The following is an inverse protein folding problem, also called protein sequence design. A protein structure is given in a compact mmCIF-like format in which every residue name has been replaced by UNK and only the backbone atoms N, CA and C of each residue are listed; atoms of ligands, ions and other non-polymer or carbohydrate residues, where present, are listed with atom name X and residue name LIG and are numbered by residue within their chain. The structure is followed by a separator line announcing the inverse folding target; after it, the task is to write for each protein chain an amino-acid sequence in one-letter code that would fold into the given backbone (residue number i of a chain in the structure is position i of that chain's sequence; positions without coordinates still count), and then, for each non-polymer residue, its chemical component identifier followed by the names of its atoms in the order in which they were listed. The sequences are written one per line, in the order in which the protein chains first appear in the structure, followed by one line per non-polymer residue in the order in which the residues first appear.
data_IF_290017434027
#
_entry.id   IF_290017434027
#
_cell.length_a   1.000
_cell.length_b   1.000
_cell.length_c   1.000
_cell.angle_alpha   90.00
_cell.angle_beta   90.00
_cell.angle_gamma   90.00
#
_symmetry.space_group_name_H-M   'P 1'
#
loop_
_entity.id
_entity.type
_entity.pdbx_description
1 polymer ?
#
# COMPACT_ATOMS: atom_id res chain seq x y z
N UNK A 1 24.12 -6.77 10.44
CA UNK A 1 22.75 -6.15 9.65
C UNK A 1 22.52 -7.68 9.64
N UNK A 2 22.71 -8.64 9.49
CA UNK A 2 21.93 -10.06 8.79
C UNK A 2 21.07 -10.52 9.74
N UNK A 3 21.18 -10.32 11.37
CA UNK A 3 20.76 -10.65 12.57
C UNK A 3 19.61 -9.57 12.48
N UNK A 4 19.23 -8.92 11.70
CA UNK A 4 18.34 -7.75 12.33
C UNK A 4 17.46 -8.24 11.14
N UNK A 5 16.97 -9.12 10.42
CA UNK A 5 16.05 -9.58 9.84
C UNK A 5 15.49 -10.93 9.54
N UNK A 6 14.71 -10.95 9.38
CA UNK A 6 13.77 -12.23 9.19
C UNK A 6 12.63 -12.12 8.15
N UNK A 7 12.80 -13.55 7.67
CA UNK A 7 11.60 -13.28 6.27
C UNK A 7 10.89 -14.38 6.46
N UNK A 8 9.50 -14.29 6.23
CA UNK A 8 8.68 -15.06 6.24
C UNK A 8 8.05 -15.39 4.48
N UNK A 9 8.29 -16.61 4.58
CA UNK A 9 7.53 -17.09 2.76
C UNK A 9 6.11 -17.02 2.92
N UNK A 10 5.50 -16.96 2.05
CA UNK A 10 4.30 -17.33 1.75
C UNK A 10 3.37 -15.90 0.80
N UNK A 11 2.25 -16.81 0.47
CA UNK A 11 1.55 -15.36 0.03
C UNK A 11 1.23 -14.42 1.15
N UNK A 12 1.31 -13.19 0.43
CA UNK A 12 1.22 -11.74 1.58
C UNK A 12 -0.16 -12.14 2.34
N UNK A 13 -1.21 -12.42 1.76
CA UNK A 13 -2.33 -12.47 2.52
C UNK A 13 -2.54 -13.71 3.69
N UNK A 14 -1.60 -15.08 3.46
CA UNK A 14 -1.81 -16.13 3.98
C UNK A 14 -0.79 -15.98 4.91
N UNK A 15 0.45 -15.56 5.21
CA UNK A 15 1.46 -15.23 5.87
C UNK A 15 1.36 -15.09 7.46
N UNK A 16 1.94 -15.24 8.31
CA UNK A 16 1.57 -14.87 9.42
C UNK A 16 2.51 -13.07 10.02
N UNK A 17 2.36 -11.74 9.47
CA UNK A 17 3.00 -11.08 9.88
C UNK A 17 3.55 -10.80 11.79
N UNK A 18 2.75 -11.75 12.43
CA UNK A 18 3.41 -11.09 13.72
C UNK A 18 2.55 -9.64 14.44
N UNK A 19 3.12 -9.08 15.44
CA UNK A 19 2.64 -7.79 16.18
C UNK A 19 3.61 -6.86 16.45
N UNK A 20 3.23 -6.22 17.12
CA UNK A 20 3.44 -4.53 17.79
C UNK A 20 4.86 -3.80 17.07
N UNK A 21 4.48 -3.99 15.59
CA UNK A 21 5.68 -2.95 15.05
C UNK A 21 5.46 -1.85 14.53
N UNK A 22 6.22 -1.10 14.87
CA UNK A 22 6.37 0.78 14.71
C UNK A 22 5.73 1.13 13.37
N UNK A 23 6.64 0.23 12.39
CA UNK A 23 6.23 0.93 10.88
C UNK A 23 5.62 -0.36 10.62
N UNK A 24 5.12 -0.12 9.00
CA UNK A 24 4.96 -0.92 8.02
C UNK A 24 4.64 -0.48 6.96
N UNK A 25 6.16 -1.04 5.65
CA UNK A 25 6.18 -0.17 4.95
C UNK A 25 5.53 -1.55 3.63
N UNK A 26 4.87 -0.50 2.53
CA UNK A 26 3.92 -1.36 1.29
C UNK A 26 4.52 -0.77 0.27
N UNK A 27 5.63 -1.18 -0.57
CA UNK A 27 6.71 -0.76 -1.47
C UNK A 27 5.95 -1.42 -2.86
N UNK A 28 5.38 -0.46 -3.31
CA UNK A 28 5.08 -0.75 -4.89
C UNK A 28 4.00 -2.45 -4.43
N UNK A 29 3.26 -2.75 -3.85
CA UNK A 29 2.72 -3.94 -4.12
C UNK A 29 1.18 -3.85 -4.37
N UNK A 30 0.35 -2.47 -4.18
CA UNK A 30 -1.22 -2.26 -4.44
C UNK A 30 -1.56 -2.45 -5.90
N UNK A 31 -0.50 -2.25 -6.58
CA UNK A 31 -0.96 -2.11 -8.01
C UNK A 31 -1.15 -3.94 -8.69
N UNK A 32 -0.21 -4.51 -7.59
CA UNK A 32 -0.14 -5.84 -8.12
C UNK A 32 -1.50 -6.41 -7.88
N UNK A 33 -1.56 -6.19 -6.51
CA UNK A 33 -2.50 -7.19 -6.00
C UNK A 33 -3.81 -6.68 -6.27
N UNK A 34 -4.51 -5.43 -6.53
CA UNK A 34 -5.60 -5.19 -6.95
C UNK A 34 -6.55 -4.76 -5.96
N UNK A 35 -7.33 -4.11 -6.03
CA UNK A 35 -8.34 -3.31 -5.01
C UNK A 35 -8.81 -4.43 -3.90
N UNK A 36 -9.68 -5.64 -3.99
CA UNK A 36 -10.28 -6.79 -3.03
C UNK A 36 -9.10 -7.24 -1.85
N UNK A 37 -7.74 -7.54 -2.89
CA UNK A 37 -6.42 -8.24 -1.86
C UNK A 37 -5.72 -6.91 -1.18
N UNK A 38 -5.65 -5.51 -1.85
CA UNK A 38 -4.97 -4.59 -1.46
C UNK A 38 -5.43 -4.11 0.21
N UNK A 39 -7.26 -4.07 -0.03
CA UNK A 39 -8.07 -3.85 1.32
C UNK A 39 -7.88 -4.85 2.47
N UNK A 40 -7.78 -6.20 2.02
CA UNK A 40 -7.37 -7.49 2.68
C UNK A 40 -5.87 -6.80 3.42
N UNK A 41 -4.94 -6.66 2.79
CA UNK A 41 -3.98 -6.47 3.09
C UNK A 41 -3.77 -5.08 4.10
N UNK A 42 -4.25 -4.47 3.60
CA UNK A 42 -4.04 -2.73 4.11
C UNK A 42 -4.90 -3.57 5.75
N UNK A 43 -6.25 -4.54 5.70
CA UNK A 43 -6.47 -5.12 7.22
C UNK A 43 -5.95 -5.68 8.42
N UNK A 44 -4.83 -6.16 7.46
CA UNK A 44 -3.62 -7.28 8.27
C UNK A 44 -2.56 -6.58 8.48
N UNK A 45 -2.32 -5.71 7.97
CA UNK A 45 -1.25 -4.57 8.12
C UNK A 45 -1.88 -3.81 9.54
N UNK A 46 -2.84 -3.78 9.73
CA UNK A 46 -3.82 -2.46 11.00
C UNK A 46 -3.47 -2.97 12.01
N UNK A 47 -3.62 -4.94 12.32
CA UNK A 47 -3.62 -5.37 12.77
C UNK A 47 -2.00 -5.59 13.43
N UNK A 48 -1.33 -5.78 12.75
CA UNK A 48 -0.09 -5.99 13.02
C UNK A 48 0.95 -4.76 13.46
N UNK A 49 0.19 -3.71 13.55
CA UNK A 49 0.84 -2.28 13.86
C UNK A 49 0.50 -2.41 15.31
N UNK A 50 1.51 -1.48 16.26
CA UNK A 50 1.02 -1.30 17.56
C UNK A 50 0.43 0.11 17.13
N UNK A 51 -0.65 0.46 18.60
CA UNK A 51 -0.65 1.68 18.27
C UNK A 51 -0.28 2.56 18.68
N UNK A 52 -0.45 3.62 17.76
CA UNK A 52 0.57 5.20 17.36
C UNK A 52 1.26 4.16 16.03
N UNK A 53 1.48 3.18 15.88
CA UNK A 53 2.03 2.90 14.50
C UNK A 53 1.78 3.35 13.40
N UNK A 54 2.93 2.78 12.19
CA UNK A 54 2.85 4.06 10.64
C UNK A 54 3.07 2.95 10.40
N UNK A 55 1.93 3.22 9.31
CA UNK A 55 1.66 2.61 7.35
C UNK A 55 2.49 3.79 6.55
N UNK A 56 3.39 3.58 5.62
CA UNK A 56 3.78 3.78 4.63
C UNK A 56 4.00 2.93 3.19
N UNK A 57 3.07 3.76 2.55
CA UNK A 57 2.81 3.35 0.95
C UNK A 57 3.80 4.24 -0.32
N UNK A 58 4.14 3.73 -0.64
CA UNK A 58 5.17 3.83 -2.08
C UNK A 58 4.12 3.29 -3.52
N UNK A 59 3.50 4.17 -3.85
CA UNK A 59 2.71 3.36 -5.35
C UNK A 59 2.70 4.78 -6.41
N UNK A 60 2.26 3.76 -7.40
CA UNK A 60 1.88 5.30 -8.77
C UNK A 60 0.62 5.07 -8.47
N UNK A 61 0.09 7.01 -8.14
CA UNK A 61 -0.86 7.69 -7.88
C UNK A 61 -1.69 7.98 -9.01
N UNK A 62 -2.99 7.93 -9.59
CA UNK A 62 -3.29 8.45 -10.78
C UNK A 62 -4.40 9.05 -10.04
N UNK A 63 -5.23 10.33 -10.95
CA UNK A 63 -6.20 11.10 -10.52
C UNK A 63 -7.10 10.57 -10.38
N UNK A 64 -8.53 10.91 -9.66
CA UNK A 64 -9.36 10.31 -9.55
C UNK A 64 -10.69 10.67 -10.75
N UNK A 65 -9.66 11.43 -11.91
CA UNK A 65 -10.38 11.18 -12.94
C UNK A 65 -10.04 10.12 -13.98
N UNK A 66 -8.80 9.70 -13.82
CA UNK A 66 -7.63 8.72 -14.60
C UNK A 66 -7.11 9.33 -15.80
N UNK A 67 -7.18 10.49 -15.41
CA UNK A 67 -6.59 11.48 -16.79
C UNK A 67 -4.95 11.44 -16.87
N UNK A 68 -4.28 11.73 -15.64
CA UNK A 68 -3.19 12.07 -15.63
C UNK A 68 -2.45 11.20 -14.06
N UNK A 69 -0.90 11.50 -13.71
CA UNK A 69 -0.19 11.70 -14.61
C UNK A 69 -0.01 10.38 -15.77
N UNK A 70 0.71 10.65 -17.04
CA UNK A 70 1.03 9.74 -18.14
C UNK A 70 1.48 8.70 -17.54
N UNK A 71 2.77 8.91 -16.86
CA UNK A 71 3.65 7.81 -16.25
C UNK A 71 2.52 6.56 -15.48
N UNK A 72 1.56 7.03 -14.85
CA UNK A 72 1.14 6.14 -13.97
C UNK A 72 -0.13 5.49 -14.41
N UNK A 73 -0.85 5.96 -15.65
CA UNK A 73 -1.90 5.86 -16.75
C UNK A 73 -1.10 4.44 -17.38
N UNK A 74 0.36 4.83 -18.18
CA UNK A 74 1.17 4.02 -18.73
C UNK A 74 1.24 2.45 -17.71
N UNK A 75 1.62 2.72 -16.82
CA UNK A 75 1.78 1.81 -16.15
C UNK A 75 0.93 0.81 -15.39
N UNK A 76 -0.94 1.61 -15.72
CA UNK A 76 -2.00 0.84 -15.20
C UNK A 76 -2.22 -0.17 -16.39
N UNK A 77 -1.93 0.57 -17.93
CA UNK A 77 -1.52 -0.65 -19.01
C UNK A 77 -0.84 -1.75 -19.02
N UNK A 78 0.53 -1.22 -18.36
CA UNK A 78 1.30 -2.83 -17.90
C UNK A 78 0.76 -3.63 -16.70
N UNK A 79 0.54 -3.21 -16.07
CA UNK A 79 -0.80 -3.98 -15.17
C UNK A 79 -1.63 -5.01 -15.81
N UNK A 80 -2.19 -4.09 -16.50
CA UNK A 80 -3.24 -5.15 -17.29
C UNK A 80 -2.94 -5.93 -18.00
N UNK A 81 -1.32 -6.24 -18.82
CA UNK A 81 -1.40 -6.92 -19.82
C UNK A 81 -0.45 -8.13 -18.58
N UNK A 82 0.19 -7.69 -17.51
CA UNK A 82 0.97 -8.79 -16.69
C UNK A 82 0.34 -9.17 -15.62
N UNK A 83 -0.35 -8.84 -14.88
CA UNK A 83 -1.03 -9.15 -13.93
C UNK A 83 -2.73 -9.29 -13.82
N UNK A 84 -3.22 -10.80 -13.08
CA UNK A 84 -4.41 -10.78 -12.99
C UNK A 84 -5.79 -10.06 -12.49
N UNK A 85 -5.69 -8.74 -11.28
CA UNK A 85 -6.13 -8.04 -11.04
C UNK A 85 -5.37 -6.49 -10.71
N UNK A 86 -4.49 -6.74 -10.91
CA UNK A 86 -3.38 -5.34 -11.05
C UNK A 86 -4.16 -3.75 -11.39
N UNK A 87 -3.81 -3.07 -11.14
CA UNK A 87 -3.80 -1.67 -11.81
C UNK A 87 -3.42 -0.62 -10.78
N UNK A 88 -3.50 0.62 -11.41
CA UNK A 88 -3.31 2.03 -10.52
C UNK A 88 -4.56 2.85 -9.64
N UNK A 89 -4.39 2.70 -8.56
CA UNK A 89 -5.34 3.62 -8.03
C UNK A 89 -4.98 5.44 -7.68
N UNK A 90 -5.95 5.74 -7.23
CA UNK A 90 -5.88 7.41 -6.80
C UNK A 90 -6.03 7.45 -5.50
N UNK A 91 -5.08 8.43 -4.89
CA UNK A 91 -5.13 8.63 -3.37
C UNK A 91 -6.46 8.32 -2.70
N UNK A 92 -7.76 9.14 -3.13
CA UNK A 92 -8.69 9.07 -2.68
C UNK A 92 -9.05 7.62 -2.34
N UNK A 93 -8.73 6.40 -3.25
CA UNK A 93 -9.17 5.31 -3.31
C UNK A 93 -8.73 4.39 -1.51
N UNK A 94 -7.02 4.30 -1.73
CA UNK A 94 -6.52 4.13 -0.53
C UNK A 94 -6.74 5.00 0.04
N UNK A 95 -6.75 6.23 0.31
CA UNK A 95 -7.43 6.88 1.91
C UNK A 95 -8.53 6.15 2.04
N UNK A 96 -9.57 5.90 1.17
CA UNK A 96 -10.88 5.49 2.08
C UNK A 96 -10.06 3.57 2.16
N UNK A 97 -9.94 2.91 1.80
CA UNK A 97 -9.38 1.73 1.85
C UNK A 97 -8.39 1.61 3.40
N UNK A 98 -7.54 2.79 3.81
CA UNK A 98 -7.16 3.17 4.86
C UNK A 98 -7.90 3.01 5.70
N UNK A 99 -9.00 4.07 5.60
CA UNK A 99 -9.84 4.53 6.73
C UNK A 99 -10.39 3.26 7.14
N UNK A 100 -11.38 2.64 6.27
CA UNK A 100 -11.85 1.35 6.47
C UNK A 100 -11.17 0.27 7.32
N UNK A 101 -9.89 0.41 7.02
CA UNK A 101 -8.61 -0.51 8.00
C UNK A 101 -9.00 -0.18 9.36
N UNK A 102 -9.03 1.04 9.49
CA UNK A 102 -9.18 1.11 11.19
C UNK A 102 -7.75 2.63 10.91
N UNK A 103 -7.47 3.06 10.05
CA UNK A 103 -6.40 4.22 9.93
C UNK A 103 -6.85 5.23 10.27
N UNK A 104 -6.12 6.46 10.79
CA UNK A 104 -6.17 7.48 10.95
C UNK A 104 -4.96 8.45 9.87
N UNK A 105 -5.93 10.14 9.77
CA UNK A 105 -5.08 10.83 9.38
C UNK A 105 -3.56 10.38 7.86
N UNK A 106 -4.53 9.31 6.51
CA UNK A 106 -4.37 9.58 5.82
C UNK A 106 -3.65 10.56 5.03
N UNK A 107 -1.91 10.76 4.45
CA UNK A 107 -1.68 12.18 3.87
C UNK A 107 -0.51 11.35 3.31
N UNK A 108 -0.49 12.02 1.84
CA UNK A 108 0.79 12.20 0.86
C UNK A 108 2.17 12.88 1.61
N UNK A 109 3.13 12.13 1.32
CA UNK A 109 4.41 13.02 1.86
C UNK A 109 5.22 12.95 0.16
N UNK A 110 5.52 14.20 0.07
CA UNK A 110 6.42 14.15 -1.48
C UNK A 110 8.07 13.44 -1.02
N UNK A 111 8.15 12.26 -1.99
CA UNK A 111 9.36 11.28 -2.03
C UNK A 111 10.60 11.53 -3.03
N UNK A 112 11.88 11.73 -3.10
CA UNK A 112 12.10 11.89 -4.43
C UNK A 112 12.27 10.66 -5.09
N UNK A 113 11.95 10.67 -6.40
CA UNK A 113 11.54 9.76 -7.44
C UNK A 113 9.70 9.97 -7.44
N UNK A 114 9.29 9.10 -8.78
CA UNK A 114 8.13 9.31 -9.33
C UNK A 114 7.16 8.79 -8.19
N UNK A 115 7.14 8.49 -7.21
CA UNK A 115 6.01 7.33 -6.41
C UNK A 115 6.24 8.69 -5.26
N UNK A 116 4.84 9.24 -4.77
CA UNK A 116 4.74 9.47 -2.96
C UNK A 116 4.38 8.51 -2.34
N UNK A 117 4.78 9.12 -1.64
CA UNK A 117 4.54 8.10 0.12
C UNK A 117 3.20 8.53 0.51
N UNK A 118 2.37 7.81 0.72
CA UNK A 118 1.28 7.48 1.56
C UNK A 118 1.31 7.50 2.93
N UNK A 119 1.12 8.08 4.11
CA UNK A 119 1.01 7.93 5.20
C UNK A 119 -0.02 7.82 6.22
N UNK A 120 -0.15 6.59 7.07
CA UNK A 120 -1.36 6.85 8.03
C UNK A 120 -1.09 6.18 8.91
N UNK A 121 -2.28 6.09 10.47
CA UNK A 121 -1.45 6.23 11.49
C UNK A 121 -2.55 4.95 12.45
N UNK A 122 -2.51 4.18 12.72
CA UNK A 122 -2.89 3.14 13.41
C UNK A 122 -3.22 4.09 14.98
N UNK A 123 -4.14 4.19 15.21
CA UNK A 123 -4.85 4.97 16.86
C UNK A 123 -4.70 4.43 18.46
#
# INVERSE_FOLDING_TARGET
MADRFSFIEGDVLAADFGSDYDIATLGHILHTEGEERSRKLLKKTFRALKSGGIIAIGEWLVNDQRTEPLPSLIFAVNMLVHSEHGDTFSFNEIKSWLKEAGFKNPRTLKAPGPSPLILATKP
#
